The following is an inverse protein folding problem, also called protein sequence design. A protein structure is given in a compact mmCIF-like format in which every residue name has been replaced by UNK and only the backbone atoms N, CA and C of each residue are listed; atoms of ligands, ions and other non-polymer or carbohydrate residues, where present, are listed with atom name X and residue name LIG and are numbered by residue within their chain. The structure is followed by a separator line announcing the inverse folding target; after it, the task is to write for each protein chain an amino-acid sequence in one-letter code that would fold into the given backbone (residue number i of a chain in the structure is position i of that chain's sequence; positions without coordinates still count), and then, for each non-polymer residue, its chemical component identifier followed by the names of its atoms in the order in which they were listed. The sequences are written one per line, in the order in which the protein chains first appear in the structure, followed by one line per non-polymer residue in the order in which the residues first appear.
data_IF_828992485614
#
_entry.id   IF_828992485614
#
_cell.length_a   1.000
_cell.length_b   1.000
_cell.length_c   1.000
_cell.angle_alpha   90.00
_cell.angle_beta   90.00
_cell.angle_gamma   90.00
#
_symmetry.space_group_name_H-M   'P 1'
#
loop_
_entity.id
_entity.type
_entity.pdbx_description
1 polymer ?
#
# COMPACT_ATOMS: atom_id res chain seq x y z
N UNK A 1 30.07 -54.36 -0.22
CA UNK A 1 29.42 -54.79 1.69
C UNK A 1 30.02 -54.31 2.74
N UNK A 2 30.32 -52.60 2.54
CA UNK A 2 30.82 -52.44 3.92
C UNK A 2 29.69 -50.50 4.26
N UNK A 3 29.21 -49.82 3.17
CA UNK A 3 28.07 -49.19 3.18
C UNK A 3 26.65 -49.57 3.46
N UNK A 4 25.85 -50.75 3.34
CA UNK A 4 24.84 -50.96 3.67
C UNK A 4 25.08 -52.06 5.11
N UNK A 5 25.91 -52.02 6.01
CA UNK A 5 26.01 -51.62 7.32
C UNK A 5 26.08 -51.18 8.30
N UNK A 6 26.25 -49.53 8.02
CA UNK A 6 26.62 -48.16 8.54
C UNK A 6 25.08 -47.80 8.56
N UNK A 7 24.18 -47.73 7.90
CA UNK A 7 23.05 -47.85 8.09
C UNK A 7 22.17 -48.08 8.52
N UNK A 8 22.02 -49.39 8.88
CA UNK A 8 21.21 -50.33 9.66
C UNK A 8 21.69 -49.99 11.13
N UNK A 9 22.90 -49.51 11.52
CA UNK A 9 22.84 -49.26 12.93
C UNK A 9 22.36 -47.87 13.28
N UNK A 10 22.65 -47.19 12.65
CA UNK A 10 22.11 -45.50 13.26
C UNK A 10 20.61 -45.93 13.33
N UNK A 11 19.53 -46.59 12.11
CA UNK A 11 18.60 -46.80 12.67
C UNK A 11 17.90 -46.94 13.75
N UNK A 12 19.18 -48.01 13.93
CA UNK A 12 18.35 -48.93 15.89
C UNK A 12 18.64 -48.00 16.84
N UNK A 13 19.93 -47.14 16.89
CA UNK A 13 20.14 -46.36 18.22
C UNK A 13 18.96 -45.10 17.79
N UNK A 14 18.71 -44.44 16.95
CA UNK A 14 17.71 -43.31 17.02
C UNK A 14 16.18 -44.00 17.43
N UNK A 15 15.88 -44.97 17.21
CA UNK A 15 14.61 -46.10 17.89
C UNK A 15 14.66 -45.91 18.84
N UNK A 16 15.50 -46.60 19.96
CA UNK A 16 15.94 -46.97 21.37
C UNK A 16 15.36 -45.18 22.01
N UNK A 17 16.55 -44.46 21.43
CA UNK A 17 16.61 -43.04 22.40
C UNK A 17 14.95 -42.64 22.28
N UNK A 18 14.57 -42.74 21.24
CA UNK A 18 12.64 -42.09 20.98
C UNK A 18 11.71 -43.05 22.02
N UNK A 19 11.98 -43.88 22.15
CA UNK A 19 11.53 -45.27 23.21
C UNK A 19 11.20 -44.36 24.90
N UNK A 20 12.74 -44.33 24.60
CA UNK A 20 13.53 -44.12 26.21
C UNK A 20 12.58 -42.71 26.75
N UNK A 21 12.78 -41.41 25.78
CA UNK A 21 11.85 -40.25 26.20
C UNK A 21 10.69 -39.85 26.09
N UNK A 22 9.82 -40.92 25.50
CA UNK A 22 8.50 -41.38 25.81
C UNK A 22 7.88 -41.91 27.15
N UNK A 23 8.86 -42.46 27.31
CA UNK A 23 8.57 -43.16 28.90
C UNK A 23 8.81 -42.68 30.24
N UNK A 24 9.86 -41.99 30.13
CA UNK A 24 10.11 -40.40 31.01
C UNK A 24 9.33 -39.72 31.12
N UNK A 25 8.84 -39.43 30.17
CA UNK A 25 7.48 -37.95 30.30
C UNK A 25 6.47 -38.45 30.80
N UNK A 26 6.14 -40.14 30.69
CA UNK A 26 4.71 -41.09 31.22
C UNK A 26 5.15 -40.86 32.60
N UNK A 27 6.32 -41.40 33.31
CA UNK A 27 6.21 -41.41 34.41
C UNK A 27 6.64 -40.12 35.35
N UNK A 28 7.14 -39.10 34.55
CA UNK A 28 7.09 -37.12 35.30
C UNK A 28 5.26 -37.13 35.66
N UNK A 29 4.48 -37.33 34.06
CA UNK A 29 3.20 -36.79 34.21
C UNK A 29 2.37 -37.45 35.23
N UNK A 30 2.72 -38.83 35.64
CA UNK A 30 1.88 -39.69 36.56
C UNK A 30 2.26 -39.39 38.35
N UNK A 31 3.60 -39.09 38.62
CA UNK A 31 4.51 -38.36 39.65
C UNK A 31 3.17 -37.06 40.46
N UNK A 32 3.50 -36.19 39.36
CA UNK A 32 2.75 -34.95 39.07
C UNK A 32 1.45 -35.27 39.55
N UNK A 33 0.83 -35.98 39.06
CA UNK A 33 -1.09 -36.42 39.26
C UNK A 33 -1.22 -36.83 40.77
N UNK A 34 -0.28 -37.38 41.23
CA UNK A 34 -0.41 -38.13 42.92
C UNK A 34 -0.17 -37.24 43.62
N UNK A 35 1.56 -36.53 43.58
CA UNK A 35 1.22 -35.47 44.34
C UNK A 35 0.00 -34.16 44.67
N UNK A 36 -0.31 -34.08 43.79
CA UNK A 36 -1.82 -32.97 43.88
C UNK A 36 -2.96 -33.68 44.37
N UNK A 37 -3.30 -34.77 44.63
CA UNK A 37 -4.06 -35.87 45.34
C UNK A 37 -3.89 -35.79 46.49
N UNK A 38 -2.93 -36.10 46.94
CA UNK A 38 -2.62 -35.66 48.80
C UNK A 38 -2.78 -34.69 49.52
N UNK A 39 -2.52 -33.77 48.62
CA UNK A 39 -2.32 -32.64 49.47
C UNK A 39 -3.79 -31.85 50.03
N UNK A 40 -4.62 -32.24 48.97
CA UNK A 40 -6.14 -31.84 49.05
C UNK A 40 -6.75 -33.10 49.90
N UNK A 41 -6.59 -34.12 50.91
CA UNK A 41 -7.60 -35.22 51.62
C UNK A 41 -7.11 -35.02 53.12
N UNK A 42 -6.14 -34.30 53.51
CA UNK A 42 -5.11 -34.76 54.96
C UNK A 42 -5.48 -33.41 56.13
N UNK A 43 -6.72 -32.33 55.89
CA UNK A 43 -7.01 -31.39 57.05
C UNK A 43 -8.62 -31.64 56.99
N UNK A 44 -9.62 -32.26 56.87
CA UNK A 44 -10.85 -32.56 57.04
C UNK A 44 -11.38 -32.81 58.81
N UNK A 45 -10.64 -33.18 59.53
CA UNK A 45 -11.43 -33.72 60.76
C UNK A 45 -11.48 -33.11 61.81
N UNK A 46 -11.13 -32.10 62.37
CA UNK A 46 -11.18 -31.37 63.36
C UNK A 46 -12.47 -29.38 62.84
N UNK A 47 -12.86 -29.76 61.42
CA UNK A 47 -12.51 -28.30 60.74
C UNK A 47 -14.13 -27.77 60.72
N UNK A 48 -14.93 -28.08 61.96
CA UNK A 48 -16.35 -26.63 61.41
C UNK A 48 -16.11 -25.39 62.47
N UNK A 49 -15.33 -25.57 63.90
CA UNK A 49 -15.55 -24.50 64.32
C UNK A 49 -13.96 -24.28 64.46
N UNK A 50 -13.14 -24.85 64.81
CA UNK A 50 -11.71 -24.19 63.60
C UNK A 50 -11.93 -23.70 62.42
N UNK A 51 -12.49 -24.63 61.29
CA UNK A 51 -12.61 -23.49 59.89
C UNK A 51 -14.06 -22.48 60.14
N UNK A 52 -14.81 -22.01 60.85
CA UNK A 52 -15.27 -21.33 61.34
C UNK A 52 -14.59 -20.19 62.13
N UNK A 53 -13.47 -20.31 62.69
CA UNK A 53 -12.40 -19.37 63.10
C UNK A 53 -11.73 -18.88 62.41
N UNK A 54 -11.44 -20.10 61.74
CA UNK A 54 -10.34 -19.34 60.38
C UNK A 54 -11.49 -18.64 59.45
N UNK A 55 -12.23 -18.84 58.71
CA UNK A 55 -13.46 -18.43 58.22
C UNK A 55 -13.38 -16.95 58.34
N UNK A 56 -13.96 -16.55 59.48
CA UNK A 56 -13.95 -15.23 60.52
C UNK A 56 -12.67 -14.41 60.51
N UNK A 57 -11.49 -14.83 60.59
CA UNK A 57 -9.90 -14.72 60.64
C UNK A 57 -9.81 -13.68 59.24
N UNK A 58 -10.29 -14.86 58.42
CA UNK A 58 -10.13 -14.68 56.81
C UNK A 58 -11.29 -13.13 56.38
N UNK A 59 -12.17 -13.66 57.01
CA UNK A 59 -13.17 -12.15 56.60
C UNK A 59 -12.81 -10.63 57.09
N UNK A 60 -11.86 -11.10 58.77
CA UNK A 60 -11.64 -9.85 59.19
C UNK A 60 -10.29 -9.02 58.57
N UNK A 61 -9.75 -10.05 57.87
CA UNK A 61 -8.66 -9.53 57.82
C UNK A 61 -9.10 -8.80 55.60
N UNK A 62 -9.76 -9.13 55.18
CA UNK A 62 -10.44 -8.89 54.41
C UNK A 62 -11.37 -7.77 54.24
N UNK A 63 -12.07 -7.86 55.54
CA UNK A 63 -12.68 -6.05 56.10
C UNK A 63 -10.89 -5.15 56.65
N UNK A 64 -10.05 -5.73 56.96
CA UNK A 64 -9.28 -4.35 57.30
C UNK A 64 -8.69 -4.37 55.75
N UNK A 65 -8.23 -5.04 55.08
CA UNK A 65 -8.01 -4.83 53.49
C UNK A 65 -9.18 -3.68 53.17
N UNK A 66 -10.06 -3.78 53.14
CA UNK A 66 -11.42 -3.15 52.58
C UNK A 66 -11.22 -1.94 53.39
N UNK A 67 -10.61 -1.58 54.64
CA UNK A 67 -10.67 -0.47 55.31
C UNK A 67 -9.43 0.42 55.17
N UNK A 68 -8.52 -0.44 54.96
CA UNK A 68 -7.24 0.15 54.08
C UNK A 68 -7.24 0.81 53.00
N UNK A 69 -8.27 0.00 52.09
CA UNK A 69 -8.38 0.75 50.74
C UNK A 69 -9.49 1.78 50.99
N UNK A 70 -10.33 1.83 51.59
CA UNK A 70 -11.14 3.14 52.04
C UNK A 70 -10.18 3.96 52.51
N UNK A 71 -9.57 3.99 53.51
CA UNK A 71 -9.03 4.92 54.22
C UNK A 71 -7.77 5.49 53.56
N UNK A 72 -7.47 5.12 53.05
CA UNK A 72 -6.10 5.27 51.47
C UNK A 72 -6.51 5.64 50.51
N UNK A 73 -7.83 5.52 50.01
CA UNK A 73 -8.36 6.32 48.70
C UNK A 73 -8.11 5.23 47.85
N UNK A 74 -7.40 4.31 47.39
CA UNK A 74 -6.85 3.96 46.17
C UNK A 74 -7.87 3.81 45.09
N UNK A 75 -7.97 4.87 44.23
CA UNK A 75 -8.16 4.36 43.06
C UNK A 75 -9.20 5.52 43.11
N UNK A 76 -9.60 6.08 44.12
CA UNK A 76 -11.01 7.05 44.28
C UNK A 76 -12.24 5.98 44.56
N UNK A 77 -11.80 4.60 45.38
CA UNK A 77 -12.70 3.67 45.70
C UNK A 77 -13.45 3.98 47.60
N UNK A 78 -12.97 5.06 48.14
CA UNK A 78 -13.40 5.19 49.15
C UNK A 78 -14.12 6.44 48.58
N UNK A 79 -13.63 7.37 48.46
CA UNK A 79 -14.23 8.75 48.28
C UNK A 79 -15.47 8.63 46.95
N UNK A 80 -14.66 7.81 45.79
CA UNK A 80 -16.04 7.91 44.87
C UNK A 80 -17.17 6.87 44.78
N UNK A 81 -16.89 5.87 45.39
CA UNK A 81 -18.05 4.58 44.99
C UNK A 81 -18.63 4.44 46.25
N UNK A 82 -18.30 4.32 47.76
CA UNK A 82 -18.76 4.18 49.09
C UNK A 82 -19.11 5.00 49.74
N UNK A 83 -18.78 6.55 49.56
CA UNK A 83 -19.17 7.73 50.23
C UNK A 83 -21.06 8.25 50.39
N UNK A 84 -21.38 7.98 48.89
CA UNK A 84 -22.83 8.43 48.85
C UNK A 84 -23.88 7.06 49.92
N UNK A 85 -23.04 6.14 50.31
CA UNK A 85 -23.93 4.74 50.86
C UNK A 85 -23.29 5.07 52.31
N UNK A 86 -22.32 5.11 52.39
CA UNK A 86 -21.65 4.93 54.20
C UNK A 86 -21.93 6.23 54.89
N UNK A 87 -21.63 7.31 54.12
CA UNK A 87 -22.23 8.64 54.46
C UNK A 87 -23.36 8.67 55.97
N UNK A 88 -24.19 8.16 55.84
CA UNK A 88 -25.58 8.13 56.20
C UNK A 88 -25.50 7.49 57.43
N UNK A 89 -24.53 6.26 57.68
CA UNK A 89 -24.64 5.14 58.91
C UNK A 89 -23.60 5.85 59.51
N UNK A 90 -23.91 5.90 61.04
CA UNK A 90 -23.49 6.51 61.91
C UNK A 90 -22.32 5.33 62.43
N UNK A 91 -21.09 6.03 63.36
CA UNK A 91 -20.04 4.92 63.27
C UNK A 91 -19.44 4.62 62.15
N UNK A 92 -19.61 4.64 60.98
CA UNK A 92 -19.08 3.85 59.91
C UNK A 92 -18.68 4.67 59.10
N UNK A 93 -19.01 6.00 59.06
CA UNK A 93 -18.44 7.01 58.49
C UNK A 93 -17.39 7.88 58.92
N UNK A 94 -16.33 7.03 60.03
CA UNK A 94 -15.32 7.22 60.88
C UNK A 94 -14.05 6.24 59.97
N UNK A 95 -14.59 5.10 59.11
CA UNK A 95 -13.66 4.57 57.98
C UNK A 95 -13.15 5.36 56.82
N UNK A 96 -14.28 6.24 56.49
CA UNK A 96 -14.39 6.87 55.20
C UNK A 96 -12.73 8.09 55.26
N UNK A 97 -12.53 8.30 54.35
CA UNK A 97 -11.17 9.27 54.16
C UNK A 97 -11.60 10.55 54.28
N UNK A 98 -10.88 11.37 55.30
CA UNK A 98 -10.89 12.87 55.91
C UNK A 98 -12.11 13.68 54.60
N UNK A 99 -11.15 13.08 53.42
CA UNK A 99 -11.73 14.09 52.55
C UNK A 99 -13.87 13.54 51.96
N UNK A 100 -13.88 12.78 52.26
CA UNK A 100 -15.25 12.14 51.99
C UNK A 100 -16.12 12.43 53.02
N UNK A 101 -15.62 13.06 54.38
CA UNK A 101 -16.81 13.49 55.19
C UNK A 101 -16.41 15.14 55.01
N UNK A 102 -17.14 15.74 54.21
CA UNK A 102 -17.56 16.85 53.76
C UNK A 102 -18.92 16.89 55.13
N UNK A 103 -18.28 17.96 56.11
CA UNK A 103 -19.14 18.64 57.12
C UNK A 103 -19.95 19.72 56.10
N UNK A 104 -21.28 19.51 56.70
CA UNK A 104 -22.67 20.18 56.00
C UNK A 104 -21.84 21.82 56.18
N UNK A 105 -21.41 22.47 55.13
CA UNK A 105 -21.43 23.70 55.22
C UNK A 105 -21.05 24.29 53.18
N UNK A 106 -22.35 24.04 53.12
CA UNK A 106 -23.07 24.74 51.97
C UNK A 106 -22.24 24.51 50.99
N UNK A 107 -23.04 23.70 49.86
CA UNK A 107 -22.75 24.00 48.07
C UNK A 107 -22.97 25.07 47.76
N UNK A 108 -23.30 26.39 48.31
CA UNK A 108 -22.80 27.70 48.29
C UNK A 108 -21.87 28.38 47.96
N UNK A 109 -20.70 27.55 49.00
CA UNK A 109 -19.05 28.13 49.23
C UNK A 109 -18.35 27.93 48.40
N UNK A 110 -18.46 26.32 47.47
CA UNK A 110 -17.54 26.32 45.93
C UNK A 110 -17.91 27.68 45.01
N UNK A 111 -18.65 28.56 45.14
CA UNK A 111 -18.31 29.92 44.39
C UNK A 111 -18.80 31.18 45.47
N UNK A 112 -18.68 31.18 46.06
CA UNK A 112 -18.13 32.14 47.09
C UNK A 112 -16.86 32.74 47.18
N UNK A 113 -17.33 34.05 46.34
CA UNK A 113 -16.29 34.79 46.15
C UNK A 113 -15.99 35.32 47.52
N UNK A 114 -14.91 36.14 47.85
CA UNK A 114 -14.47 36.57 49.03
C UNK A 114 -14.60 37.86 48.56
N UNK A 115 -14.51 38.79 47.73
CA UNK A 115 -14.96 39.99 47.10
C UNK A 115 -15.21 40.13 45.36
N UNK A 116 -15.92 40.64 45.36
CA UNK A 116 -16.54 41.60 44.04
C UNK A 116 -15.01 41.44 43.18
N UNK A 117 -13.89 41.67 42.95
CA UNK A 117 -12.94 41.81 42.44
C UNK A 117 -12.43 39.92 41.79
N UNK A 118 -12.35 39.37 42.69
CA UNK A 118 -12.08 38.15 42.48
C UNK A 118 -12.98 37.12 41.41
N UNK A 119 -14.59 37.29 41.57
CA UNK A 119 -15.68 37.21 40.91
C UNK A 119 -15.20 38.04 39.41
N UNK A 120 -14.78 38.85 39.49
CA UNK A 120 -14.62 39.74 38.00
C UNK A 120 -13.53 38.91 37.15
N UNK A 121 -12.55 38.65 38.15
CA UNK A 121 -10.98 38.11 37.73
C UNK A 121 -11.33 36.73 37.02
N UNK A 122 -12.39 35.60 37.51
CA UNK A 122 -13.00 34.45 37.35
C UNK A 122 -13.65 34.78 36.06
N UNK A 123 -13.94 35.55 35.72
CA UNK A 123 -15.11 35.76 34.71
C UNK A 123 -14.14 36.30 33.58
N UNK A 124 -13.31 36.97 33.65
CA UNK A 124 -12.36 37.19 32.73
C UNK A 124 -11.38 35.68 32.39
N UNK A 125 -11.09 35.32 33.35
CA UNK A 125 -10.27 33.76 32.76
C UNK A 125 -11.34 33.10 32.00
N UNK A 126 -12.49 32.91 33.04
CA UNK A 126 -13.12 32.15 31.62
C UNK A 126 -13.54 32.46 30.41
N UNK A 127 -13.55 33.96 30.17
CA UNK A 127 -13.76 34.30 29.16
C UNK A 127 -12.82 34.28 27.99
N UNK A 128 -11.54 34.08 28.58
CA UNK A 128 -10.71 33.94 27.96
C UNK A 128 -10.64 32.27 27.15
N UNK A 129 -10.65 31.34 28.33
CA UNK A 129 -10.61 29.83 28.13
C UNK A 129 -11.62 29.90 26.79
N UNK A 130 -13.23 30.45 27.13
CA UNK A 130 -14.06 30.48 26.02
C UNK A 130 -13.78 30.94 25.05
N UNK A 131 -12.70 31.75 24.71
CA UNK A 131 -12.13 32.05 23.37
C UNK A 131 -10.77 31.73 22.80
N UNK A 132 -10.33 31.04 23.80
CA UNK A 132 -9.39 29.75 23.42
C UNK A 132 -9.32 28.49 22.85
N UNK A 133 -10.83 27.86 23.56
CA UNK A 133 -11.79 26.83 23.32
C UNK A 133 -12.18 27.21 21.60
N UNK A 134 -12.89 28.05 21.70
CA UNK A 134 -13.65 28.46 20.46
C UNK A 134 -12.88 28.71 19.30
N UNK A 135 -11.69 29.32 19.25
CA UNK A 135 -10.42 29.22 18.05
C UNK A 135 -10.12 28.21 18.04
N UNK A 136 -9.43 27.21 18.70
CA UNK A 136 -9.05 25.80 18.48
C UNK A 136 -10.01 24.81 18.20
N UNK A 137 -12.04 24.87 18.64
CA UNK A 137 -12.45 24.79 17.58
C UNK A 137 -12.75 24.92 16.57
N UNK A 138 -13.00 26.48 16.38
CA UNK A 138 -12.87 26.65 14.62
C UNK A 138 -11.41 26.45 13.67
N UNK A 139 -10.41 26.27 14.49
CA UNK A 139 -9.12 25.66 13.91
C UNK A 139 -9.06 24.13 13.49
N UNK A 140 -9.73 23.30 14.36
CA UNK A 140 -9.88 21.91 14.46
C UNK A 140 -11.10 21.75 13.16
N UNK A 141 -12.37 22.41 13.11
CA UNK A 141 -12.91 22.83 11.85
C UNK A 141 -12.30 22.77 10.70
N UNK A 142 -11.53 23.77 10.94
CA UNK A 142 -11.20 23.91 9.31
C UNK A 142 -10.09 22.60 9.22
N UNK A 143 -9.50 22.51 9.98
CA UNK A 143 -8.61 21.29 9.53
C UNK A 143 -9.41 19.98 9.27
N UNK A 144 -10.46 19.62 9.51
CA UNK A 144 -11.51 18.73 8.93
C UNK A 144 -11.79 18.84 7.69
N UNK A 145 -12.68 19.81 8.03
CA UNK A 145 -12.91 21.00 6.05
C UNK A 145 -11.66 20.28 5.47
N UNK A 146 -10.39 20.93 5.50
CA UNK A 146 -9.07 20.13 4.23
C UNK A 146 -8.59 18.80 4.59
N UNK A 147 -9.13 18.30 5.66
CA UNK A 147 -9.02 16.79 5.53
C UNK A 147 -9.79 15.53 4.47
N UNK A 148 -11.27 16.16 5.04
CA UNK A 148 -12.14 15.92 4.18
C UNK A 148 -11.97 16.02 2.53
N UNK A 149 -11.25 17.37 2.07
CA UNK A 149 -11.37 17.83 1.00
C UNK A 149 -9.99 17.03 -0.14
N UNK A 150 -9.12 16.55 1.20
CA UNK A 150 -8.04 15.93 0.16
C UNK A 150 -8.30 14.59 0.54
N UNK A 151 -9.07 13.69 1.29
CA UNK A 151 -9.59 12.27 0.93
C UNK A 151 -10.83 12.50 -0.27
N UNK A 152 -11.68 13.41 -0.62
CA UNK A 152 -12.36 13.68 -1.77
C UNK A 152 -11.47 13.53 -2.81
N UNK A 153 -10.30 14.43 -3.22
CA UNK A 153 -9.21 14.18 -4.12
C UNK A 153 -8.83 13.26 -4.08
N UNK A 154 -8.45 12.52 -3.02
CA UNK A 154 -7.67 11.36 -3.56
C UNK A 154 -8.40 10.66 -3.89
N UNK A 155 -9.45 9.96 -3.78
CA UNK A 155 -10.67 9.29 -3.95
C UNK A 155 -10.61 9.59 -5.68
N UNK A 156 -10.89 10.41 -6.48
CA UNK A 156 -10.85 10.95 -7.66
C UNK A 156 -9.65 10.54 -8.17
N UNK A 157 -8.61 10.52 -7.89
CA UNK A 157 -7.41 10.28 -8.23
C UNK A 157 -7.28 8.96 -8.59
N UNK A 158 -7.76 7.93 -7.36
CA UNK A 158 -7.81 6.38 -7.71
C UNK A 158 -8.94 5.91 -8.82
N UNK A 159 -10.00 6.74 -8.45
CA UNK A 159 -10.75 6.43 -9.76
C UNK A 159 -10.43 6.89 -11.14
N UNK A 160 -9.96 7.41 -11.36
CA UNK A 160 -8.98 8.27 -12.23
C UNK A 160 -7.98 7.32 -12.98
N UNK A 161 -7.36 6.59 -12.24
CA UNK A 161 -5.95 5.65 -12.39
C UNK A 161 -6.71 4.70 -12.53
N UNK A 162 -8.39 4.29 -12.50
CA UNK A 162 -8.39 3.14 -12.47
C UNK A 162 -9.19 3.03 -13.94
N UNK A 163 -9.65 4.33 -14.18
CA UNK A 163 -10.11 4.19 -15.42
C UNK A 163 -9.05 4.34 -16.69
N UNK A 164 -8.07 5.17 -16.19
CA UNK A 164 -6.90 5.27 -17.37
C UNK A 164 -6.43 3.76 -17.68
N UNK A 165 -6.14 2.95 -16.33
CA UNK A 165 -5.57 1.57 -16.53
C UNK A 165 -6.18 1.00 -17.26
N UNK A 166 -8.01 0.78 -17.35
CA UNK A 166 -8.67 -0.07 -17.99
C UNK A 166 -9.19 0.22 -19.55
N UNK A 167 -8.82 1.68 -19.54
CA UNK A 167 -8.91 2.53 -21.36
C UNK A 167 -7.33 1.94 -21.55
N UNK A 168 -6.37 1.89 -21.20
CA UNK A 168 -4.91 1.03 -21.60
C UNK A 168 -5.22 0.11 -21.94
N UNK A 169 -5.73 -0.56 -21.12
CA UNK A 169 -5.95 -1.90 -21.61
C UNK A 169 -6.90 -2.52 -22.49
N UNK A 170 -7.87 -1.58 -22.25
CA UNK A 170 -8.66 -1.69 -24.00
C UNK A 170 -8.39 -2.14 -25.10
N UNK A 171 -7.11 -0.47 -24.81
CA UNK A 171 -6.81 0.47 -26.59
C UNK A 171 -5.32 -0.57 -26.88
N UNK A 172 -4.85 -1.95 -25.71
CA UNK A 172 -4.03 -2.77 -26.21
C UNK A 172 -4.72 -3.99 -26.50
N UNK A 173 -5.80 -4.19 -25.92
CA UNK A 173 -6.96 -4.83 -26.83
C UNK A 173 -7.04 -4.74 -28.15
N UNK A 174 -7.54 -3.64 -28.34
CA UNK A 174 -8.08 -3.07 -29.47
C UNK A 174 -7.05 -3.00 -30.70
N UNK A 175 -5.82 -2.70 -30.28
CA UNK A 175 -4.68 -2.75 -31.06
C UNK A 175 -3.72 -4.37 -31.68
N UNK A 176 -4.23 -5.30 -30.86
CA UNK A 176 -4.04 -6.45 -31.40
C UNK A 176 -5.43 -7.21 -31.87
N UNK A 177 -6.28 -7.24 -31.10
CA UNK A 177 -7.29 -8.15 -31.90
C UNK A 177 -8.85 -7.22 -32.43
N UNK A 178 -8.58 -6.21 -32.89
CA UNK A 178 -9.18 -5.73 -33.92
C UNK A 178 -9.59 -6.18 -35.38
N UNK A 179 -10.55 -5.85 -36.07
CA UNK A 179 -11.15 -6.41 -36.96
C UNK A 179 -10.15 -6.28 -38.51
N UNK A 180 -9.06 -5.32 -38.28
CA UNK A 180 -8.22 -5.07 -39.09
C UNK A 180 -6.57 -4.81 -38.34
N UNK A 181 -6.66 -5.70 -37.71
CA UNK A 181 -4.86 -6.05 -36.78
C UNK A 181 -4.29 -7.39 -38.27
N UNK A 182 -3.29 -7.19 -37.69
CA UNK A 182 -2.49 -8.28 -38.81
C UNK A 182 -2.88 -9.74 -38.13
N UNK A 183 -2.56 -10.68 -38.76
CA UNK A 183 -3.22 -12.07 -38.12
C UNK A 183 -2.32 -12.23 -36.81
N UNK A 184 -2.98 -12.92 -35.93
CA UNK A 184 -3.05 -12.96 -34.51
C UNK A 184 -1.74 -14.04 -34.38
N UNK A 185 -1.39 -14.80 -35.03
CA UNK A 185 -0.19 -15.94 -35.10
C UNK A 185 1.36 -14.74 -35.51
N UNK A 186 0.68 -14.10 -36.68
CA UNK A 186 2.14 -12.87 -36.55
C UNK A 186 2.36 -12.10 -35.54
N UNK A 187 1.22 -11.67 -34.95
CA UNK A 187 1.46 -10.63 -33.60
C UNK A 187 2.00 -11.36 -32.33
N UNK A 188 1.80 -12.77 -32.54
CA UNK A 188 2.32 -13.63 -31.39
C UNK A 188 3.99 -13.84 -31.82
N UNK A 189 4.00 -13.93 -32.80
CA UNK A 189 5.43 -14.77 -33.55
C UNK A 189 6.39 -13.26 -33.05
N UNK A 190 5.95 -11.97 -33.19
CA UNK A 190 6.41 -10.64 -33.24
C UNK A 190 7.09 -10.47 -31.93
N UNK A 191 6.14 -10.30 -30.74
CA UNK A 191 6.03 -10.26 -29.71
C UNK A 191 7.56 -11.63 -28.86
N UNK A 192 6.66 -12.97 -29.39
CA UNK A 192 7.85 -13.80 -28.35
C UNK A 192 9.15 -13.42 -29.40
N UNK A 193 9.36 -13.23 -30.30
CA UNK A 193 10.72 -12.64 -31.37
C UNK A 193 11.35 -11.45 -30.86
N UNK A 194 10.73 -10.96 -30.15
CA UNK A 194 11.37 -9.75 -30.14
C UNK A 194 12.03 -9.27 -28.70
N UNK A 195 13.24 -9.44 -28.01
CA UNK A 195 14.16 -8.72 -27.06
C UNK A 195 13.39 -7.57 -26.81
N UNK A 196 12.37 -6.78 -25.25
CA UNK A 196 12.03 -5.85 -24.87
C UNK A 196 12.82 -4.49 -25.50
N UNK A 197 14.04 -4.61 -25.35
CA UNK A 197 15.24 -3.80 -25.47
C UNK A 197 15.26 -3.24 -26.77
N UNK A 198 14.77 -3.95 -28.16
CA UNK A 198 14.95 -3.84 -29.54
C UNK A 198 13.76 -3.47 -30.28
N UNK A 199 12.77 -3.57 -29.20
CA UNK A 199 11.40 -3.17 -29.52
C UNK A 199 11.33 -1.20 -30.19
N UNK A 200 11.92 -0.92 -29.14
CA UNK A 200 12.13 0.64 -29.06
C UNK A 200 12.78 1.48 -30.82
N UNK A 201 14.18 0.79 -30.89
CA UNK A 201 14.92 1.19 -31.57
C UNK A 201 14.10 0.43 -33.34
N UNK A 202 13.31 -0.59 -33.07
CA UNK A 202 13.02 -0.90 -34.44
C UNK A 202 11.43 0.06 -34.66
N UNK A 203 11.03 0.53 -33.91
CA UNK A 203 9.74 1.74 -33.81
C UNK A 203 10.51 2.58 -34.21
N UNK A 204 11.53 3.42 -34.13
CA UNK A 204 12.15 4.35 -34.39
C UNK A 204 12.28 4.48 -35.50
N UNK A 205 12.92 3.64 -36.28
CA UNK A 205 13.77 3.56 -37.07
C UNK A 205 12.62 3.22 -38.37
N UNK A 206 11.42 2.41 -37.78
CA UNK A 206 10.14 2.36 -38.73
C UNK A 206 9.17 3.66 -38.89
N UNK A 207 9.29 4.86 -37.81
CA UNK A 207 8.57 5.92 -37.85
C UNK A 207 9.29 7.15 -38.70
N UNK A 208 10.66 6.47 -38.97
CA UNK A 208 11.65 7.50 -39.27
C UNK A 208 11.58 6.86 -41.39
N UNK A 209 12.05 5.66 -41.35
CA UNK A 209 11.47 5.03 -42.77
C UNK A 209 10.10 5.33 -43.09
N UNK A 210 8.81 5.50 -42.27
CA UNK A 210 7.79 5.66 -43.11
C UNK A 210 7.58 7.28 -43.99
N UNK A 211 8.09 7.98 -42.87
CA UNK A 211 8.39 9.30 -43.17
C UNK A 211 9.66 9.96 -44.14
N UNK A 212 10.41 9.29 -44.70
CA UNK A 212 11.21 9.10 -45.76
C UNK A 212 10.42 8.31 -46.80
N UNK A 213 9.92 7.53 -47.22
CA UNK A 213 9.11 6.71 -47.77
C UNK A 213 7.64 7.84 -48.18
N UNK A 214 6.89 8.81 -47.04
CA UNK A 214 6.24 9.52 -47.55
C UNK A 214 6.80 10.68 -48.45
N UNK A 215 7.68 11.44 -47.78
CA UNK A 215 8.78 12.60 -48.91
C UNK A 215 9.25 11.79 -49.96
N UNK A 216 9.58 10.68 -50.02
CA UNK A 216 9.68 10.18 -51.70
C UNK A 216 8.51 9.97 -52.39
N UNK A 217 7.60 9.38 -51.90
CA UNK A 217 6.42 9.27 -52.68
C UNK A 217 5.79 10.92 -53.15
N UNK A 218 5.61 11.84 -52.17
CA UNK A 218 5.56 13.45 -52.74
C UNK A 218 6.81 13.55 -54.25
N UNK A 219 8.00 13.62 -53.91
CA UNK A 219 8.90 13.57 -54.72
C UNK A 219 8.85 12.84 -56.25
N UNK A 220 7.93 11.28 -55.99
CA UNK A 220 8.09 11.02 -57.31
C UNK A 220 6.52 11.62 -57.95
N UNK A 221 5.17 11.86 -56.83
CA UNK A 221 4.41 12.44 -57.67
C UNK A 221 4.62 14.02 -58.22
N UNK A 222 5.53 15.21 -57.71
CA UNK A 222 5.70 15.63 -57.97
C UNK A 222 6.83 15.75 -59.72
N UNK A 223 7.91 15.00 -59.56
CA UNK A 223 8.31 15.07 -60.72
C UNK A 223 7.84 14.27 -62.02
N UNK A 224 7.08 13.40 -61.34
CA UNK A 224 6.07 12.63 -62.57
C UNK A 224 5.10 13.26 -63.03
N UNK A 225 4.75 14.29 -62.52
CA UNK A 225 3.90 15.39 -63.25
C UNK A 225 4.44 16.89 -64.10
N UNK A 226 5.82 16.54 -63.72
CA UNK A 226 6.67 17.30 -64.64
C UNK A 226 6.79 17.52 -65.91
N UNK A 227 7.09 18.18 -66.74
CA UNK A 227 7.84 18.08 -68.01
C UNK A 227 8.79 16.75 -68.31
N UNK A 228 8.95 16.08 -68.86
CA UNK A 228 10.07 15.22 -68.51
C UNK A 228 11.52 15.98 -69.12
N UNK A 229 11.42 16.45 -69.78
CA UNK A 229 12.42 17.77 -70.00
C UNK A 229 13.09 18.53 -69.02
N UNK A 230 12.11 18.98 -68.48
CA UNK A 230 12.32 19.89 -67.16
C UNK A 230 13.63 18.90 -65.80
N UNK A 231 12.29 18.16 -65.44
CA UNK A 231 12.52 17.09 -64.64
C UNK A 231 14.53 16.42 -64.97
N UNK A 232 14.06 15.86 -66.24
CA UNK A 232 15.76 15.93 -66.34
C UNK A 232 16.77 16.43 -66.43
N UNK A 233 16.54 17.88 -66.59
CA UNK A 233 17.70 19.12 -66.73
C UNK A 233 17.66 19.23 -64.79
N UNK A 234 16.94 18.83 -64.33
CA UNK A 234 16.99 19.21 -62.66
C UNK A 234 17.85 17.87 -62.15
N UNK A 235 17.44 16.29 -62.31
CA UNK A 235 18.48 15.61 -62.51
C UNK A 235 19.35 15.42 -62.63
N UNK A 236 20.06 15.67 -63.85
CA UNK A 236 21.26 16.36 -64.32
C UNK A 236 22.42 17.40 -63.62
N UNK A 237 21.73 17.85 -62.63
CA UNK A 237 22.06 18.76 -61.88
C UNK A 237 22.35 17.80 -60.57
N UNK A 238 21.97 17.09 -60.14
CA UNK A 238 21.70 15.95 -58.80
C UNK A 238 22.95 15.13 -58.52
N UNK A 239 24.01 15.97 -58.92
CA UNK A 239 25.38 14.72 -58.79
C UNK A 239 25.92 14.11 -57.93
N UNK A 240 25.77 14.54 -56.71
CA UNK A 240 26.00 14.11 -55.73
C UNK A 240 24.75 13.52 -55.24
N UNK A 241 23.48 13.69 -55.10
CA UNK A 241 22.81 12.43 -54.89
C UNK A 241 22.03 11.68 -55.72
N UNK A 242 22.37 11.30 -56.88
CA UNK A 242 22.23 10.42 -57.95
C UNK A 242 21.46 9.25 -57.29
N UNK A 243 21.25 8.57 -56.18
CA UNK A 243 20.72 7.59 -55.33
C UNK A 243 19.40 8.01 -55.10
N UNK A 244 19.16 9.42 -54.66
CA UNK A 244 17.55 9.79 -54.99
C UNK A 244 16.96 9.99 -56.25
N UNK A 245 17.52 10.24 -57.08
CA UNK A 245 17.31 10.17 -58.62
C UNK A 245 16.68 8.99 -59.10
N UNK A 246 17.60 7.78 -58.34
CA UNK A 246 17.24 6.92 -58.90
C UNK A 246 15.99 5.89 -57.87
N UNK A 247 16.10 6.64 -56.96
CA UNK A 247 15.11 6.29 -55.95
C UNK A 247 13.50 6.66 -56.81
N UNK A 248 13.40 7.74 -56.88
CA UNK A 248 12.46 8.48 -56.85
C UNK A 248 12.10 8.19 -58.97
N UNK A 249 13.03 7.50 -59.54
CA UNK A 249 12.85 7.04 -61.01
C UNK A 249 12.41 5.74 -61.19
N UNK A 250 12.80 4.98 -60.03
CA UNK A 250 11.93 3.60 -59.76
C UNK A 250 10.78 3.86 -59.28
N UNK A 251 10.52 4.93 -58.43
CA UNK A 251 8.99 4.89 -58.48
C UNK A 251 8.04 4.99 -59.12
N UNK A 252 8.37 5.67 -60.01
CA UNK A 252 7.66 6.01 -61.47
C UNK A 252 6.80 5.32 -61.99
N UNK A 253 6.15 5.04 -63.03
CA UNK A 253 5.83 4.43 -63.83
C UNK A 253 7.09 4.25 -65.07
N UNK A 254 6.64 3.52 -65.95
CA UNK A 254 7.70 2.77 -66.70
C UNK A 254 7.45 3.66 -67.76
N UNK A 255 6.72 4.37 -68.42
CA UNK A 255 6.85 5.43 -69.12
C UNK A 255 7.18 6.63 -68.89
N UNK A 256 7.03 7.10 -67.82
CA UNK A 256 7.59 8.52 -67.45
C UNK A 256 8.73 8.54 -67.28
N UNK A 257 9.64 7.02 -66.73
CA UNK A 257 10.90 6.89 -66.21
C UNK A 257 11.81 6.94 -67.40
N UNK A 258 10.94 5.98 -68.28
CA UNK A 258 11.92 6.10 -69.72
C UNK A 258 12.07 7.65 -70.46
N UNK A 259 10.80 8.32 -70.28
CA UNK A 259 10.82 9.43 -70.95
C UNK A 259 11.60 11.05 -70.88
N UNK A 260 12.12 10.78 -68.93
CA UNK A 260 13.10 11.43 -68.19
C UNK A 260 14.41 11.24 -68.50
N UNK A 261 14.59 9.31 -68.32
CA UNK A 261 16.12 8.96 -68.80
C UNK A 261 16.67 9.60 -70.18
N UNK A 262 15.50 9.27 -71.44
CA UNK A 262 15.60 9.28 -73.06
C UNK A 262 16.11 11.66 -73.08
N UNK A 263 15.91 12.02 -72.04
CA UNK A 263 15.81 13.40 -72.18
C UNK A 263 17.64 13.64 -71.13
N UNK A 264 17.56 13.45 -70.29
CA UNK A 264 18.84 13.21 -69.43
C UNK A 264 20.43 13.14 -69.96
N UNK A 265 21.09 13.96 -69.65
CA UNK A 265 22.53 13.62 -70.21
C UNK A 265 23.13 12.02 -70.32
N UNK A 266 23.68 11.48 -70.90
CA UNK A 266 23.77 10.44 -71.64
C UNK A 266 25.27 9.63 -70.16
N UNK A 267 25.92 10.68 -69.57
CA UNK A 267 26.60 10.46 -68.38
C UNK A 267 25.67 9.89 -67.25
N UNK A 268 25.14 10.91 -67.05
CA UNK A 268 23.80 10.54 -65.54
C UNK A 268 23.07 9.31 -65.76
N UNK A 269 22.53 9.53 -67.25
CA UNK A 269 21.16 8.77 -67.24
C UNK A 269 22.25 7.26 -67.13
N UNK A 270 23.77 6.87 -67.28
CA UNK A 270 24.21 5.54 -66.93
C UNK A 270 24.41 5.51 -65.35
N UNK A 271 24.94 6.24 -65.13
CA UNK A 271 25.10 6.09 -63.31
C UNK A 271 24.33 6.20 -62.92
N UNK A 272 22.76 6.52 -63.26
CA UNK A 272 21.78 6.39 -62.25
C UNK A 272 20.81 5.12 -62.63
N UNK A 273 20.92 4.45 -64.27
CA UNK A 273 20.59 3.08 -64.47
C UNK A 273 21.65 2.01 -63.87
N UNK A 274 22.84 1.99 -63.30
CA UNK A 274 23.56 1.76 -62.45
C UNK A 274 23.45 1.02 -61.26
N UNK A 275 22.63 2.32 -60.47
CA UNK A 275 22.34 2.28 -59.36
C UNK A 275 20.70 1.77 -59.31
N UNK A 276 19.59 1.79 -60.36
CA UNK A 276 18.37 1.11 -60.24
C UNK A 276 18.76 -0.58 -60.52
N UNK A 277 19.91 -0.95 -60.21
CA UNK A 277 20.11 -2.39 -61.07
C UNK A 277 19.73 -3.46 -59.59
N UNK A 278 18.75 -3.96 -59.66
CA UNK A 278 18.52 -5.19 -58.69
C UNK A 278 19.23 -5.75 -58.68
N UNK A 279 19.24 -5.51 -56.52
CA UNK A 279 20.29 -6.64 -56.15
C UNK A 279 20.33 -8.04 -56.25
N UNK A 280 21.45 -9.01 -56.81
CA UNK A 280 21.33 -9.94 -56.76
C UNK A 280 20.74 -10.87 -55.64
#
# INVERSE_FOLDING_TARGET
MAEEKEEVVDKKAAKKEEKQRKKEEAKAKKTQRAEDSDELEEESGGSKVAVFFVSLLIIIVWLAIIALLIKWDVGGFGSGMLAPILKDVPYVNKILPDDAVEEVSTEDSAYAYDTMADAVERIKELEKELADAQNTSSANADYISQLEAQSAELQQYKENEAEFEKEKQSFYEDVVFSDVAPDVEEYKKYYESIDPANAEVLYKQVVAQTAEDEQLDDYIKTYSSMKPKEAAAIFDTMTDNLKLVAQILNGMDADSRAAILGKMSSDTAAKVTEIMKPSE
#
